data_IF_295135578015
#
_entry.id   IF_295135578015
#
_cell.length_a   1.000
_cell.length_b   1.000
_cell.length_c   1.000
_cell.angle_alpha   90.00
_cell.angle_beta   90.00
_cell.angle_gamma   90.00
#
_symmetry.space_group_name_H-M   'P 1'
#
loop_
_entity.id
_entity.type
_entity.pdbx_description
1 polymer ?
#
# COMPACT_ATOMS: atom_id res chain seq x y z
N UNK A 1 -15.50 -3.85 0.00
CA UNK A 1 -14.30 -3.56 0.20
C UNK A 1 -13.74 -2.29 -0.17
N UNK A 2 -13.24 -1.74 0.35
CA UNK A 2 -12.57 -0.40 0.40
C UNK A 2 -11.01 -0.38 0.30
N UNK A 3 -10.41 -0.35 -1.35
CA UNK A 3 -8.79 -0.79 -1.13
C UNK A 3 -7.92 0.83 -1.70
N UNK A 4 -6.71 0.72 -0.69
CA UNK A 4 -5.96 2.27 -1.45
C UNK A 4 -4.50 1.13 -2.01
N UNK A 5 -4.29 1.40 -3.07
CA UNK A 5 -2.82 0.93 -4.06
C UNK A 5 -2.14 2.06 -3.54
N UNK A 6 -0.94 1.80 -3.44
CA UNK A 6 0.38 2.54 -3.62
C UNK A 6 1.03 1.80 -4.25
N UNK A 7 1.62 2.32 -5.58
CA UNK A 7 2.13 2.28 -6.50
C UNK A 7 2.74 2.79 -8.03
N UNK A 8 4.04 3.24 -7.68
CA UNK A 8 4.66 4.21 -8.72
C UNK A 8 4.21 3.59 -10.11
N UNK A 9 4.48 2.44 -10.49
CA UNK A 9 4.01 1.64 -11.75
C UNK A 9 2.89 1.89 -12.18
N UNK A 10 2.34 2.81 -13.52
CA UNK A 10 1.23 3.06 -13.75
C UNK A 10 0.73 2.08 -14.83
N UNK A 11 1.28 0.78 -15.14
CA UNK A 11 0.53 -0.07 -15.79
C UNK A 11 0.04 -1.18 -15.43
N UNK A 12 0.94 -1.30 -13.98
CA UNK A 12 0.98 -1.98 -12.99
C UNK A 12 -0.32 -1.56 -12.33
N UNK A 13 -0.25 -0.57 -11.43
CA UNK A 13 -1.38 0.18 -10.99
C UNK A 13 -3.00 0.06 -12.12
N UNK A 14 -2.49 0.16 -12.85
CA UNK A 14 -4.04 0.67 -13.77
C UNK A 14 -4.28 -1.27 -13.86
N UNK A 15 -3.81 -2.19 -14.15
CA UNK A 15 -4.21 -3.43 -14.42
C UNK A 15 -4.91 -4.00 -13.12
N UNK A 16 -3.97 -3.67 -11.94
CA UNK A 16 -4.76 -4.12 -10.66
C UNK A 16 -5.72 -2.83 -9.99
N UNK A 17 -5.86 -1.68 -10.44
CA UNK A 17 -7.17 -1.13 -10.54
C UNK A 17 -8.82 -1.28 -10.89
N UNK A 18 -8.26 -1.94 -12.84
CA UNK A 18 -9.57 -2.65 -12.92
C UNK A 18 -9.78 -3.63 -12.74
N UNK A 19 -8.81 -4.73 -12.26
CA UNK A 19 -9.42 -5.94 -12.03
C UNK A 19 -10.44 -6.08 -10.52
N UNK A 20 -9.50 -5.33 -9.61
CA UNK A 20 -10.06 -5.21 -8.04
C UNK A 20 -12.03 -4.47 -8.39
N UNK A 21 -11.46 -3.36 -8.98
CA UNK A 21 -12.87 -2.67 -9.31
C UNK A 21 -14.08 -3.82 -10.26
N UNK A 22 -13.60 -4.43 -10.98
CA UNK A 22 -14.17 -5.37 -11.38
C UNK A 22 -15.02 -6.90 -10.70
N UNK A 23 -14.46 -6.93 -9.36
CA UNK A 23 -14.61 -7.64 -8.80
C UNK A 23 -15.74 -6.97 -7.62
N UNK A 24 -15.70 -5.53 -7.58
CA UNK A 24 -17.06 -5.22 -6.86
C UNK A 24 -16.20 -4.10 -5.64
N UNK A 25 -14.70 -3.86 -5.89
CA UNK A 25 -13.98 -3.38 -4.86
C UNK A 25 -14.16 -1.98 -5.13
N UNK A 26 -14.48 -1.06 -4.32
CA UNK A 26 -13.51 0.28 -4.23
C UNK A 26 -12.28 0.75 -4.13
N UNK A 27 -12.08 1.16 -5.55
CA UNK A 27 -10.13 1.11 -4.94
C UNK A 27 -9.52 2.77 -5.20
N UNK A 28 -8.87 3.02 -4.62
CA UNK A 28 -8.02 4.56 -4.51
C UNK A 28 -6.71 4.21 -5.07
N UNK A 29 -6.00 5.08 -5.79
CA UNK A 29 -4.84 4.40 -6.26
C UNK A 29 -3.45 6.00 -5.97
N UNK A 30 -2.81 6.28 -5.01
CA UNK A 30 -1.98 6.75 -4.99
C UNK A 30 0.07 6.80 -5.97
N UNK A 31 0.92 7.30 -6.38
CA UNK A 31 1.94 7.05 -7.26
C UNK A 31 2.96 7.10 -5.99
N UNK A 32 3.27 7.79 -4.76
CA UNK A 32 3.84 7.97 -3.83
C UNK A 32 3.36 7.47 -2.56
N UNK A 33 4.92 7.24 -1.91
CA UNK A 33 4.98 7.13 -0.29
C UNK A 33 4.23 8.34 0.85
N UNK A 34 4.65 9.63 0.11
CA UNK A 34 4.06 10.81 0.91
C UNK A 34 2.28 10.77 0.78
N UNK A 35 2.03 10.58 -0.37
CA UNK A 35 0.33 10.52 -0.43
C UNK A 35 -0.08 9.53 -0.04
N UNK A 36 0.38 8.25 -0.06
CA UNK A 36 0.09 7.02 0.78
C UNK A 36 -0.52 7.44 2.19
N UNK A 37 0.75 8.16 2.67
CA UNK A 37 0.36 8.66 3.92
C UNK A 37 -0.35 9.60 4.16
N UNK A 38 -0.21 10.27 3.82
CA UNK A 38 -1.70 11.21 3.69
C UNK A 38 -2.88 10.67 3.52
N UNK A 39 -3.21 9.74 2.85
CA UNK A 39 -4.49 8.97 2.56
C UNK A 39 -5.00 8.28 3.62
N UNK A 40 -3.89 7.75 4.05
CA UNK A 40 -4.14 6.74 5.13
C UNK A 40 -4.26 7.64 6.67
N UNK A 41 -4.09 8.82 7.03
CA UNK A 41 -3.79 9.86 8.09
C UNK A 41 -5.09 10.43 8.46
N UNK A 42 -5.74 10.76 7.00
CA UNK A 42 -7.49 11.88 6.87
C UNK A 42 -8.36 10.56 6.11
N UNK A 43 -8.19 8.88 6.27
CA UNK A 43 -9.42 8.58 5.57
C UNK A 43 -8.93 6.73 6.57
N UNK A 44 -9.66 6.77 7.46
CA UNK A 44 -9.38 5.50 7.97
C UNK A 44 -10.21 4.29 7.47
N UNK A 45 -11.21 4.70 6.60
CA UNK A 45 -12.11 4.00 6.13
C UNK A 45 -12.09 2.39 4.79
N UNK A 46 -10.35 2.71 4.65
CA UNK A 46 -9.95 1.64 4.11
C UNK A 46 -9.80 0.09 4.87
N UNK A 47 -10.17 -0.94 4.19
CA UNK A 47 -9.82 -2.64 4.37
C UNK A 47 -8.34 -3.24 4.02
N UNK A 48 -7.95 -2.52 2.84
CA UNK A 48 -6.78 -2.89 2.56
C UNK A 48 -6.09 -2.41 2.18
N UNK A 49 -4.68 -2.16 2.43
CA UNK A 49 -3.80 -1.58 1.72
C UNK A 49 -2.77 -2.78 1.10
N UNK A 50 -2.67 -2.14 -0.41
CA UNK A 50 -1.90 -2.75 -1.29
C UNK A 50 -0.74 -1.61 -1.70
N UNK A 51 0.82 -2.44 -1.00
CA UNK A 51 1.99 -1.78 -0.88
C UNK A 51 3.06 -1.70 -1.75
N UNK A 52 3.30 -1.02 -2.61
CA UNK A 52 5.22 -1.25 -3.28
C UNK A 52 5.69 -0.55 -2.00
N UNK A 53 6.71 -1.50 -1.75
CA UNK A 53 7.69 -0.73 -0.95
C UNK A 53 8.90 -0.06 -1.77
N UNK A 54 8.96 0.41 -2.95
CA UNK A 54 10.17 0.59 -3.64
C UNK A 54 9.36 2.43 -4.19
N UNK A 55 8.51 2.61 -3.39
CA UNK A 55 8.02 4.31 -3.96
C UNK A 55 8.82 5.20 -3.95
N UNK A 56 8.80 6.08 -4.67
CA UNK A 56 9.53 7.57 -4.54
C UNK A 56 8.67 8.92 -3.31
N UNK A 57 9.30 9.50 -2.38
CA UNK A 57 9.46 10.95 -1.78
C UNK A 57 9.01 9.78 -0.39
N UNK A 58 8.48 8.93 -0.65
CA UNK A 58 8.46 7.96 1.13
C UNK A 58 8.47 7.00 0.91
N UNK A 59 9.72 5.20 1.10
CA UNK A 59 9.36 4.26 1.48
C UNK A 59 8.61 3.51 1.95
N UNK A 60 7.90 2.65 1.09
CA UNK A 60 6.38 1.72 1.58
C UNK A 60 7.01 1.43 3.27
N UNK A 61 8.20 1.00 3.32
CA UNK A 61 8.36 0.26 4.61
C UNK A 61 7.82 1.71 5.46
N UNK A 62 8.67 2.85 5.49
CA UNK A 62 8.36 4.05 6.18
C UNK A 62 6.52 4.52 6.37
N UNK A 63 5.83 3.66 5.34
CA UNK A 63 4.47 3.90 5.09
C UNK A 63 3.77 3.11 6.77
N UNK A 64 4.56 1.89 6.26
CA UNK A 64 3.87 0.89 6.90
C UNK A 64 4.53 1.14 8.61
N UNK A 65 5.85 1.56 8.95
CA UNK A 65 5.95 1.59 10.09
C UNK A 65 4.91 3.03 11.00
N UNK A 66 4.44 3.99 9.89
CA UNK A 66 3.75 4.87 10.71
C UNK A 66 2.58 4.43 10.65
N UNK A 67 1.87 3.66 9.96
CA UNK A 67 0.38 2.75 9.73
C UNK A 67 0.41 2.57 11.31
N UNK A 68 1.64 1.64 11.52
CA UNK A 68 0.87 0.52 12.72
C UNK A 68 1.20 1.75 14.07
N UNK A 69 2.40 2.86 14.01
CA UNK A 69 2.64 3.48 15.51
C UNK A 69 1.45 3.72 15.03
N UNK A 70 0.33 4.66 14.45
CA UNK A 70 -0.97 4.98 15.07
C UNK A 70 -1.88 4.03 15.55
N UNK A 71 -1.40 2.73 15.75
CA UNK A 71 -2.42 1.99 16.37
C UNK A 71 -3.20 1.10 15.32
N UNK A 72 -3.27 1.87 13.92
CA UNK A 72 -3.79 0.88 12.85
C UNK A 72 -2.97 -1.11 12.83
N UNK A 73 -4.50 -1.45 12.68
CA UNK A 73 -4.69 -2.99 12.42
C UNK A 73 -4.79 -3.30 10.94
N UNK A 74 -5.12 -2.25 10.13
CA UNK A 74 -5.54 -2.30 8.51
C UNK A 74 -4.45 -3.53 8.24
N UNK A 75 -5.35 -4.49 7.33
CA UNK A 75 -4.30 -5.52 6.16
C UNK A 75 -3.19 -4.67 5.84
N UNK A 76 -2.32 -5.54 5.16
CA UNK A 76 -1.34 -4.57 4.35
C UNK A 76 -0.80 -5.89 3.29
N UNK A 77 -0.76 -6.03 2.23
CA UNK A 77 -0.31 -6.88 1.77
C UNK A 77 0.77 -6.11 0.52
N UNK A 78 2.11 -6.23 1.00
CA UNK A 78 2.91 -6.01 0.35
C UNK A 78 2.90 -6.32 -1.39
N UNK A 79 3.36 -5.93 -2.60
CA UNK A 79 3.72 -5.80 -3.53
C UNK A 79 5.46 -5.18 -3.86
N UNK A 80 5.67 -6.13 -4.12
CA UNK A 80 7.56 -5.96 -4.59
C UNK A 80 8.05 -6.42 -5.29
N UNK A 81 9.41 -6.34 -5.99
CA UNK A 81 9.99 -6.73 -6.88
C UNK A 81 10.54 -8.23 -5.96
N UNK A 82 10.71 -9.32 -7.12
CA UNK A 82 11.48 -10.40 -6.28
C UNK A 82 12.86 -10.61 -5.59
N UNK A 83 13.49 -8.92 -5.98
CA UNK A 83 14.92 -9.41 -5.32
C UNK A 83 14.65 -8.54 -4.45
N UNK A 84 13.72 -7.76 -3.44
CA UNK A 84 13.51 -7.15 -2.24
C UNK A 84 13.26 -8.35 -1.46
N UNK A 85 13.63 -9.23 -1.19
CA UNK A 85 13.53 -10.44 -0.32
C UNK A 85 13.43 -9.83 0.86
N UNK A 86 14.52 -9.09 1.55
CA UNK A 86 15.23 -8.51 2.58
C UNK A 86 13.83 -7.45 3.19
N UNK A 87 13.99 -7.18 2.08
CA UNK A 87 12.76 -5.89 2.84
C UNK A 87 11.35 -6.12 2.52
N UNK A 88 10.61 -7.49 2.02
CA UNK A 88 9.62 -8.32 1.99
C UNK A 88 9.44 -8.97 3.64
N UNK A 89 10.71 -9.62 4.23
CA UNK A 89 10.58 -10.04 5.16
C UNK A 89 10.64 -8.88 6.78
N UNK A 90 11.22 -7.79 6.27
CA UNK A 90 11.59 -6.62 7.34
C UNK A 90 9.50 -6.06 7.12
N UNK A 91 8.88 -6.04 6.00
CA UNK A 91 7.50 -5.48 5.98
C UNK A 91 6.78 -6.41 7.00
N UNK A 92 7.52 -8.12 6.73
CA UNK A 92 5.97 -8.81 7.55
C UNK A 92 6.95 -8.56 8.91
N UNK A 93 8.06 -8.32 9.52
CA UNK A 93 8.41 -7.64 10.71
C UNK A 93 7.38 -6.51 11.20
N UNK A 94 7.05 -5.87 10.23
CA UNK A 94 6.40 -4.53 10.39
C UNK A 94 4.61 -4.89 10.66
N UNK A 95 4.22 -6.68 10.67
CA UNK A 95 3.53 -6.74 10.46
C UNK A 95 1.92 -6.01 9.34
N UNK A 96 2.70 -6.25 8.21
CA UNK A 96 2.25 -6.51 6.86
C UNK A 96 1.43 -8.03 6.55
#
# INVERSE_FOLDING_TARGET
MRILIAEDDQVLADGLLRTLRASGAAVDHVPSGSECDAALMTNTEFDLLILDLGLPRMHGLEVLKRLRARGSTMPVLILTAADSIEERVKGLDYGA
#
